data_IF_791677326567
#
_entry.id   IF_791677326567
#
_cell.length_a   1.000
_cell.length_b   1.000
_cell.length_c   1.000
_cell.angle_alpha   90.00
_cell.angle_beta   90.00
_cell.angle_gamma   90.00
#
_symmetry.space_group_name_H-M   'P 1'
#
loop_
_entity.id
_entity.type
_entity.pdbx_description
1 polymer ?
#
# COMPACT_ATOMS: atom_id res chain seq x y z
N UNK A 1 -5.37 -1.81 -26.01
CA UNK A 1 -6.31 -3.07 -25.22
C UNK A 1 -6.48 -2.58 -23.94
N UNK A 2 -6.25 -1.58 -23.78
CA UNK A 2 -5.51 -1.00 -21.97
C UNK A 2 -6.53 -0.06 -20.66
N UNK A 3 -7.40 0.40 -21.46
CA UNK A 3 -7.94 1.19 -20.62
C UNK A 3 -9.59 0.42 -19.65
N UNK A 4 -9.34 -0.07 -19.96
CA UNK A 4 -11.00 -1.47 -19.77
C UNK A 4 -10.60 -2.04 -18.35
N UNK A 5 -9.41 -2.53 -18.38
CA UNK A 5 -8.63 -2.74 -16.97
C UNK A 5 -9.02 -1.87 -15.86
N UNK A 6 -8.36 -0.57 -16.32
CA UNK A 6 -8.40 0.39 -14.94
C UNK A 6 -9.83 0.93 -14.86
N UNK A 7 -10.49 1.07 -15.38
CA UNK A 7 -11.97 1.89 -15.54
C UNK A 7 -12.67 0.40 -14.30
N UNK A 8 -12.59 -1.26 -14.93
CA UNK A 8 -13.35 -1.70 -14.15
C UNK A 8 -13.23 -2.21 -12.76
N UNK A 9 -12.27 -1.28 -12.00
CA UNK A 9 -11.77 -2.00 -10.63
C UNK A 9 -11.61 0.02 -9.90
N UNK A 10 -12.07 0.49 -10.74
CA UNK A 10 -11.49 2.04 -10.36
C UNK A 10 -11.27 2.52 -9.05
N UNK A 11 -12.48 2.17 -8.50
CA UNK A 11 -13.53 2.40 -7.03
C UNK A 11 -12.79 1.94 -5.75
N UNK A 12 -12.22 0.48 -6.32
CA UNK A 12 -11.20 -0.23 -5.43
C UNK A 12 -10.02 0.47 -5.21
N UNK A 13 -9.70 0.64 -6.39
CA UNK A 13 -8.13 1.34 -6.73
C UNK A 13 -8.25 2.92 -5.91
N UNK A 14 -9.14 3.59 -6.08
CA UNK A 14 -9.23 4.79 -5.17
C UNK A 14 -9.42 4.20 -4.32
N UNK A 15 -9.93 3.83 -3.48
CA UNK A 15 -10.33 3.72 -2.69
C UNK A 15 -9.30 2.99 -1.78
N UNK A 16 -8.13 1.86 -1.83
CA UNK A 16 -7.12 1.79 -1.18
C UNK A 16 -5.78 3.00 -1.82
N UNK A 17 -5.93 3.80 -2.66
CA UNK A 17 -4.97 4.60 -2.69
C UNK A 17 -5.08 5.82 -1.67
N UNK A 18 -6.45 6.24 -1.90
CA UNK A 18 -7.41 7.46 -0.54
C UNK A 18 -6.58 7.04 1.09
N UNK A 19 -7.18 5.92 0.94
CA UNK A 19 -6.98 4.81 2.33
C UNK A 19 -5.15 4.99 2.78
N UNK A 20 -4.82 4.57 1.87
CA UNK A 20 -3.24 4.67 2.37
C UNK A 20 -2.19 5.68 2.19
N UNK A 21 -2.96 6.92 1.13
CA UNK A 21 -2.37 8.53 1.46
C UNK A 21 -3.13 8.93 2.42
N UNK A 22 -4.13 9.08 3.40
CA UNK A 22 -4.55 9.44 4.00
C UNK A 22 -3.89 9.32 5.24
N UNK A 23 -4.24 7.62 5.58
CA UNK A 23 -2.84 7.27 6.77
C UNK A 23 -1.51 7.47 6.56
N UNK A 24 -1.39 7.77 5.65
CA UNK A 24 0.88 7.60 5.59
C UNK A 24 0.56 9.36 5.61
N UNK A 25 -0.28 9.92 5.23
CA UNK A 25 0.15 11.62 5.01
C UNK A 25 -0.33 12.13 6.79
N UNK A 26 -0.92 11.80 7.34
CA UNK A 26 -1.42 12.05 8.85
C UNK A 26 -0.51 11.01 9.96
N UNK A 27 -0.01 10.07 9.03
CA UNK A 27 1.55 9.27 9.92
C UNK A 27 2.71 9.82 10.00
N UNK A 28 2.86 10.52 8.94
CA UNK A 28 3.86 11.20 8.65
C UNK A 28 4.17 12.86 8.87
N UNK A 29 2.96 13.26 8.83
CA UNK A 29 2.91 14.76 9.61
C UNK A 29 2.86 14.34 10.92
N UNK A 30 2.20 13.89 11.82
CA UNK A 30 2.75 13.48 13.00
C UNK A 30 3.49 13.45 13.43
N UNK A 31 4.42 12.15 12.79
CA UNK A 31 6.16 11.48 13.03
C UNK A 31 6.50 12.67 13.02
N UNK A 32 7.15 13.77 11.48
CA UNK A 32 7.69 14.93 11.56
C UNK A 32 7.67 16.14 12.64
N UNK A 33 6.13 16.07 13.03
CA UNK A 33 6.00 17.24 13.79
C UNK A 33 6.51 16.77 15.54
N UNK A 34 6.48 15.97 15.59
CA UNK A 34 6.64 15.37 16.83
C UNK A 34 7.90 14.64 17.03
N UNK A 35 8.98 14.64 15.73
CA UNK A 35 10.03 14.29 15.79
C UNK A 35 10.40 12.78 16.06
N UNK A 36 9.23 11.54 15.58
CA UNK A 36 8.72 10.56 16.13
C UNK A 36 9.62 9.58 15.11
N UNK A 37 10.74 9.07 14.64
CA UNK A 37 11.59 8.71 13.50
C UNK A 37 10.45 7.41 13.26
N UNK A 38 9.88 6.09 14.00
CA UNK A 38 9.15 4.80 13.72
C UNK A 38 8.02 5.64 13.43
N UNK A 39 6.86 6.41 13.87
CA UNK A 39 5.57 7.05 13.56
C UNK A 39 5.75 7.89 11.62
N UNK A 40 7.29 8.38 11.45
CA UNK A 40 7.37 8.69 9.99
C UNK A 40 7.37 7.09 9.06
N UNK A 41 8.08 6.65 9.33
CA UNK A 41 7.88 5.38 8.93
C UNK A 41 6.86 4.44 8.79
N UNK A 42 6.37 4.15 9.41
CA UNK A 42 5.21 3.61 9.33
C UNK A 42 4.21 4.40 8.59
N UNK A 43 3.91 6.10 8.53
CA UNK A 43 3.59 6.51 7.38
C UNK A 43 4.28 6.57 6.32
N UNK A 44 5.43 6.30 5.92
CA UNK A 44 6.18 6.06 4.57
C UNK A 44 5.15 4.55 4.10
N UNK A 45 5.69 3.72 5.21
CA UNK A 45 4.75 2.45 4.67
C UNK A 45 3.56 2.49 4.21
N UNK A 46 2.95 3.06 4.48
CA UNK A 46 1.23 3.56 4.16
C UNK A 46 1.11 3.77 3.31
N UNK A 47 1.98 4.84 2.97
CA UNK A 47 1.88 5.81 1.11
C UNK A 47 2.00 4.60 0.51
N UNK A 48 2.95 3.58 0.49
CA UNK A 48 3.56 2.16 -0.35
C UNK A 48 2.17 1.62 -0.45
N UNK A 49 1.73 1.30 0.68
CA UNK A 49 0.59 0.41 0.13
C UNK A 49 -0.64 1.17 -0.25
N UNK A 50 -0.88 2.28 -0.27
CA UNK A 50 -1.77 3.15 -1.03
C UNK A 50 -0.84 3.15 -2.87
N UNK A 51 -0.08 3.16 -2.95
CA UNK A 51 0.30 2.91 -4.50
C UNK A 51 0.34 1.44 -4.66
N UNK A 52 0.23 0.68 -3.69
CA UNK A 52 0.42 -0.91 -4.34
C UNK A 52 -1.26 -0.74 -4.28
N UNK A 53 -2.28 -0.22 -3.54
CA UNK A 53 -3.14 -0.94 -3.83
C UNK A 53 -4.21 0.04 -5.26
N UNK A 54 -3.75 1.30 -5.20
CA UNK A 54 -3.36 1.66 -6.89
C UNK A 54 -3.00 0.86 -7.95
N UNK A 55 -2.11 -0.28 -7.95
CA UNK A 55 -1.63 -0.44 -8.90
C UNK A 55 -2.43 -2.08 -9.05
N UNK A 56 -2.47 -2.67 -7.59
CA UNK A 56 -3.09 -4.15 -7.52
C UNK A 56 -3.91 -4.27 -6.56
N UNK A 57 -4.93 -3.55 -6.86
CA UNK A 57 -6.53 -3.19 -6.03
C UNK A 57 -6.71 -5.11 -5.41
N UNK A 58 -7.14 -4.85 -3.73
CA UNK A 58 -7.86 -6.18 -3.35
C UNK A 58 -9.32 -5.48 -3.59
N UNK A 59 -9.80 -6.10 -4.14
CA UNK A 59 -11.31 -6.53 -4.42
C UNK A 59 -11.70 -7.36 -3.68
N UNK A 60 -13.10 -6.78 -2.59
CA UNK A 60 -13.04 -7.63 -1.95
C UNK A 60 -14.40 -8.53 -1.96
N UNK A 61 -15.05 -8.39 -3.25
CA UNK A 61 -16.30 -8.71 -3.55
C UNK A 61 -15.67 -10.51 -4.20
N UNK A 62 -14.44 -10.00 -4.30
CA UNK A 62 -13.86 -11.36 -5.30
C UNK A 62 -13.24 -12.15 -4.90
N UNK A 63 -12.14 -11.52 -3.64
CA UNK A 63 -11.00 -11.93 -2.51
C UNK A 63 -11.04 -12.96 -1.98
N UNK A 64 -12.58 -13.77 -1.74
CA UNK A 64 -12.31 -15.21 -1.72
C UNK A 64 -13.33 -16.41 -2.35
N UNK A 65 -13.50 -15.23 -4.15
CA UNK A 65 -13.90 -16.35 -5.03
C UNK A 65 -13.47 -17.09 -6.06
N UNK A 66 -12.36 -16.40 -6.21
CA UNK A 66 -10.91 -16.45 -7.51
C UNK A 66 -9.56 -16.99 -6.77
N UNK A 67 -8.95 -17.94 -7.50
CA UNK A 67 -7.67 -17.83 -7.03
C UNK A 67 -7.02 -16.73 -7.27
N UNK A 68 -5.93 -16.55 -6.28
CA UNK A 68 -4.73 -15.39 -6.32
C UNK A 68 -4.18 -15.04 -7.20
N UNK A 69 -4.40 -16.07 -7.78
CA UNK A 69 -3.54 -15.44 -8.96
C UNK A 69 -4.17 -15.47 -10.43
N UNK A 70 -5.51 -15.46 -10.45
CA UNK A 70 -6.18 -15.06 -11.66
C UNK A 70 -6.75 -13.56 -10.93
N UNK A 71 -6.95 -13.54 -9.73
CA UNK A 71 -7.22 -11.79 -9.18
C UNK A 71 -5.99 -11.11 -10.12
N UNK A 72 -4.73 -11.43 -9.69
CA UNK A 72 -3.51 -10.65 -9.92
C UNK A 72 -3.22 -10.39 -11.30
N UNK A 73 -3.46 -11.49 -11.82
CA UNK A 73 -3.44 -11.62 -13.53
C UNK A 73 -4.81 -10.17 -13.73
N UNK A 74 -5.64 -10.49 -13.85
CA UNK A 74 -7.01 -9.64 -13.70
C UNK A 74 -6.63 -8.47 -13.57
N UNK A 75 -6.21 -8.04 -12.45
CA UNK A 75 -6.20 -6.69 -11.80
C UNK A 75 -4.87 -5.97 -11.54
N UNK A 76 -3.78 -6.43 -11.61
CA UNK A 76 -2.60 -6.19 -11.65
C UNK A 76 -1.79 -4.75 -12.94
N UNK A 77 -1.60 -3.74 -12.41
CA UNK A 77 -1.18 -2.72 -13.47
C UNK A 77 -0.02 -2.50 -13.32
N UNK A 78 1.05 -3.05 -13.81
CA UNK A 78 2.74 -2.95 -14.29
C UNK A 78 3.12 -4.01 -14.04
N UNK A 79 4.42 -4.11 -14.30
CA UNK A 79 5.41 -5.38 -13.62
C UNK A 79 5.49 -6.27 -12.53
N UNK A 80 5.51 -7.37 -12.44
CA UNK A 80 5.52 -8.45 -11.12
C UNK A 80 6.99 -8.06 -10.52
N UNK A 81 8.06 -6.90 -11.28
CA UNK A 81 9.11 -6.52 -10.63
C UNK A 81 8.82 -5.12 -9.73
N UNK A 82 8.09 -4.62 -10.18
CA UNK A 82 7.55 -3.26 -9.66
C UNK A 82 6.78 -3.65 -8.65
N UNK A 83 5.98 -4.91 -8.23
CA UNK A 83 5.13 -4.72 -7.19
C UNK A 83 5.83 -5.78 -6.28
N UNK A 84 7.49 -6.63 -6.64
CA UNK A 84 8.24 -7.06 -6.01
C UNK A 84 8.38 -5.67 -5.13
N UNK A 85 9.44 -5.20 -5.67
CA UNK A 85 9.66 -3.68 -5.05
C UNK A 85 9.03 -2.84 -4.31
N UNK A 86 7.82 -2.81 -4.84
CA UNK A 86 7.25 -2.13 -4.15
C UNK A 86 6.35 -3.00 -2.41
N UNK A 87 6.69 -4.12 -2.73
CA UNK A 87 6.13 -5.19 -1.67
C UNK A 87 7.47 -4.90 -0.09
N UNK A 88 8.68 -4.62 -1.29
CA UNK A 88 9.82 -4.91 0.05
C UNK A 88 9.71 -3.94 0.80
N UNK A 89 9.66 -2.64 0.21
CA UNK A 89 9.84 -1.09 0.19
C UNK A 89 8.86 -0.91 1.37
N UNK A 90 7.46 -1.32 1.29
CA UNK A 90 6.45 -1.02 2.33
C UNK A 90 7.01 -2.06 3.39
N UNK A 91 7.29 -2.95 2.90
CA UNK A 91 7.70 -4.26 4.34
C UNK A 91 8.73 -4.02 5.00
N UNK A 92 9.64 -3.47 4.79
CA UNK A 92 10.92 -2.85 5.24
C UNK A 92 10.72 -1.50 6.16
N UNK A 93 10.18 -0.40 5.42
CA UNK A 93 9.27 0.76 6.06
C UNK A 93 8.54 0.45 7.02
N UNK A 94 7.54 -0.72 6.96
CA UNK A 94 6.49 -1.02 8.25
C UNK A 94 7.32 -1.57 9.36
N UNK A 95 8.18 -2.54 8.97
CA UNK A 95 8.65 -3.35 9.90
C UNK A 95 9.81 -2.31 10.59
N UNK A 96 10.90 -1.44 10.00
CA UNK A 96 11.74 -0.28 10.40
C UNK A 96 11.00 0.49 11.43
N UNK A 97 9.78 0.71 11.30
CA UNK A 97 9.15 1.55 11.89
C UNK A 97 8.43 1.16 13.29
N UNK A 98 8.14 0.05 13.00
CA UNK A 98 6.98 -0.73 14.36
C UNK A 98 8.30 -1.01 14.96
N UNK A 99 9.56 -1.40 14.64
CA UNK A 99 10.67 -1.60 15.70
C UNK A 99 11.20 -0.72 16.20
N UNK A 100 11.20 0.54 15.54
CA UNK A 100 11.65 1.96 16.53
C UNK A 100 10.72 2.59 17.23
N UNK A 101 9.32 2.60 16.80
CA UNK A 101 7.88 3.31 17.86
C UNK A 101 8.06 1.91 18.80
N UNK A 102 7.92 0.59 18.86
CA UNK A 102 7.07 -0.35 19.70
C UNK A 102 8.48 -0.87 20.97
N UNK A 103 9.82 -1.23 20.00
CA UNK A 103 11.06 -2.00 20.47
C UNK A 103 11.93 -1.22 21.04
N UNK A 104 12.43 0.17 19.99
CA UNK A 104 13.44 0.65 20.83
C UNK A 104 13.03 1.86 21.21
N UNK A 105 11.74 2.59 20.93
CA UNK A 105 10.97 3.08 21.42
C UNK A 105 11.24 5.00 21.13
N UNK A 106 11.79 5.02 19.78
CA UNK A 106 12.34 6.09 19.27
C UNK A 106 11.35 6.65 17.94
#
# INVERSE_FOLDING_TARGET
MTTSKFSRYTASRIFWFLFGCGLGSMGLWSGMRQNLIGETFIGVGLLLLGIQGLLRPVVLSRAGKMSKEEMTREVSIGSDVLHGALSLAMAASLLVGFVLKYVVKI
#
